data_IF_048396446662
#
_entry.id   IF_048396446662
#
_cell.length_a   1.000
_cell.length_b   1.000
_cell.length_c   1.000
_cell.angle_alpha   90.00
_cell.angle_beta   90.00
_cell.angle_gamma   90.00
#
_symmetry.space_group_name_H-M   'P 1'
#
loop_
_entity.id
_entity.type
_entity.pdbx_description
1 polymer ?
#
# COMPACT_ATOMS: atom_id res chain seq x y z
N UNK A 1 -62.48 7.82 -10.75
CA UNK A 1 -61.55 8.94 -11.34
C UNK A 1 -60.64 8.15 -12.29
N UNK A 2 -60.72 8.21 -13.75
CA UNK A 2 -59.78 7.61 -14.51
C UNK A 2 -58.86 8.43 -15.06
N UNK A 3 -57.81 8.08 -15.16
CA UNK A 3 -55.63 8.89 -15.15
C UNK A 3 -55.69 7.68 -16.54
N UNK A 4 -55.07 8.33 -17.64
CA UNK A 4 -54.70 7.52 -19.04
C UNK A 4 -53.65 7.13 -18.86
N UNK A 5 -53.10 6.33 -18.98
CA UNK A 5 -51.27 5.84 -19.20
C UNK A 5 -50.92 6.53 -20.58
N UNK A 6 -49.66 6.94 -20.29
CA UNK A 6 -48.89 7.81 -20.97
C UNK A 6 -48.04 6.53 -21.58
N UNK A 7 -48.08 6.40 -23.51
CA UNK A 7 -47.11 5.12 -23.78
C UNK A 7 -46.35 6.06 -24.39
N UNK A 8 -45.04 6.06 -24.29
CA UNK A 8 -44.07 7.24 -25.92
C UNK A 8 -42.12 6.92 -25.19
N UNK A 9 -42.77 5.74 -26.21
CA UNK A 9 -40.77 5.46 -27.46
C UNK A 9 -39.52 5.55 -26.68
N UNK A 10 -38.59 4.44 -26.80
CA UNK A 10 -37.21 4.12 -26.30
C UNK A 10 -36.62 5.05 -27.52
N UNK A 11 -35.70 5.95 -27.09
CA UNK A 11 -34.66 6.74 -27.71
C UNK A 11 -33.45 5.64 -27.85
N UNK A 12 -33.19 4.91 -28.87
CA UNK A 12 -31.74 4.48 -29.58
C UNK A 12 -30.99 5.27 -30.52
N UNK A 13 -29.86 5.78 -28.84
CA UNK A 13 -28.74 6.52 -29.40
C UNK A 13 -27.49 5.84 -30.09
N UNK A 14 -27.45 5.26 -30.98
CA UNK A 14 -26.06 5.46 -31.56
C UNK A 14 -24.97 6.25 -31.28
N UNK A 15 -23.63 4.76 -30.72
CA UNK A 15 -22.50 6.03 -30.64
C UNK A 15 -21.41 5.45 -31.15
N UNK A 16 -21.32 6.24 -32.20
CA UNK A 16 -20.22 6.05 -33.78
C UNK A 16 -18.95 5.55 -32.59
N UNK A 17 -18.08 4.42 -32.84
CA UNK A 17 -16.92 4.08 -32.24
C UNK A 17 -15.79 4.97 -33.48
N UNK A 18 -15.35 5.98 -33.02
CA UNK A 18 -13.83 6.48 -33.95
C UNK A 18 -13.27 5.96 -33.22
N UNK A 19 -12.16 4.76 -33.98
CA UNK A 19 -10.73 4.57 -33.72
C UNK A 19 -9.85 5.62 -34.20
N UNK A 20 -9.12 6.53 -32.46
CA UNK A 20 -7.92 6.80 -33.09
C UNK A 20 -6.93 6.34 -32.70
N UNK A 21 -6.27 5.32 -33.75
CA UNK A 21 -4.83 4.94 -33.68
C UNK A 21 -3.87 5.93 -33.83
N UNK A 22 -3.70 6.31 -32.63
CA UNK A 22 -2.41 7.25 -32.74
C UNK A 22 -0.65 6.52 -32.89
N UNK A 23 0.07 6.64 -33.91
CA UNK A 23 1.09 6.28 -34.04
C UNK A 23 2.18 6.95 -33.03
N UNK A 24 3.27 6.28 -32.49
CA UNK A 24 4.25 6.49 -31.96
C UNK A 24 4.85 8.08 -32.29
N UNK A 25 5.61 8.56 -30.63
CA UNK A 25 7.56 8.40 -31.13
C UNK A 25 8.17 7.50 -30.29
N UNK A 26 9.24 6.43 -31.04
CA UNK A 26 10.09 5.69 -30.27
C UNK A 26 11.13 7.34 -29.87
N UNK A 27 11.10 7.76 -28.32
CA UNK A 27 12.26 8.30 -27.98
C UNK A 27 13.54 6.94 -27.57
N UNK A 28 14.76 7.68 -28.35
CA UNK A 28 16.09 7.14 -28.33
C UNK A 28 16.58 7.69 -27.70
N UNK A 29 17.56 6.52 -26.46
CA UNK A 29 18.99 6.33 -25.94
C UNK A 29 19.25 7.56 -25.43
N UNK A 30 19.68 7.86 -24.41
CA UNK A 30 20.42 8.61 -23.77
C UNK A 30 21.31 7.43 -23.02
N UNK A 31 22.15 6.42 -23.20
CA UNK A 31 22.93 5.84 -21.86
C UNK A 31 24.80 6.59 -21.85
N UNK A 32 24.02 7.20 -20.65
CA UNK A 32 25.48 7.61 -20.55
C UNK A 32 26.23 6.39 -19.92
N UNK A 33 27.44 6.69 -20.72
CA UNK A 33 28.75 5.65 -20.52
C UNK A 33 29.30 6.16 -19.75
N UNK A 34 29.02 5.37 -17.91
CA UNK A 34 29.95 5.58 -17.06
C UNK A 34 31.02 5.17 -16.96
N UNK A 35 32.34 5.67 -17.22
CA UNK A 35 34.04 5.35 -17.41
C UNK A 35 34.40 4.32 -16.33
N UNK A 36 34.24 3.42 -16.70
CA UNK A 36 35.17 2.33 -15.61
C UNK A 36 36.39 2.83 -15.52
N UNK A 37 36.89 3.52 -14.41
CA UNK A 37 38.15 3.75 -13.51
C UNK A 37 38.54 2.39 -12.62
N UNK A 38 39.91 2.03 -13.06
CA UNK A 38 40.38 0.54 -12.79
C UNK A 38 40.74 0.98 -11.58
N UNK A 39 40.05 0.84 -10.18
CA UNK A 39 40.78 0.95 -8.87
C UNK A 39 42.03 -0.17 -8.75
N UNK A 40 42.79 0.41 -9.01
CA UNK A 40 44.13 -0.32 -8.29
C UNK A 40 43.80 -0.71 -6.66
N UNK A 41 43.84 -2.20 -6.74
CA UNK A 41 43.62 -2.53 -5.01
C UNK A 41 45.31 -2.55 -4.40
N UNK A 42 45.17 -1.42 -3.60
CA UNK A 42 46.44 -2.01 -2.98
C UNK A 42 46.40 -3.09 -1.65
N UNK A 43 47.61 -4.05 -1.46
CA UNK A 43 47.84 -4.68 -1.05
C UNK A 43 47.62 -4.30 0.59
N UNK A 44 46.35 -4.57 1.30
CA UNK A 44 46.02 -4.28 2.63
C UNK A 44 46.41 -5.33 3.15
N UNK A 45 47.00 -5.00 4.54
CA UNK A 45 47.48 -6.03 5.42
C UNK A 45 46.71 -7.37 5.69
N UNK A 46 47.47 -8.16 6.10
CA UNK A 46 46.15 -9.40 6.52
C UNK A 46 44.68 -9.35 7.41
N UNK A 47 43.63 -9.36 7.14
CA UNK A 47 42.39 -8.71 7.56
C UNK A 47 42.36 -10.02 8.61
N UNK A 48 42.00 -9.30 9.80
CA UNK A 48 41.68 -9.54 11.44
C UNK A 48 40.06 -9.46 11.09
N UNK A 49 40.32 -11.42 10.83
CA UNK A 49 38.52 -11.95 10.64
C UNK A 49 37.91 -11.38 12.00
N UNK A 50 37.37 -9.86 11.63
CA UNK A 50 36.43 -9.57 12.94
C UNK A 50 34.97 -9.95 11.66
N UNK A 51 34.34 -10.67 11.88
CA UNK A 51 33.28 -11.31 11.81
C UNK A 51 32.25 -10.39 13.10
N UNK A 52 31.38 -9.17 12.68
CA UNK A 52 30.43 -8.39 13.58
C UNK A 52 29.87 -9.82 13.66
N UNK A 53 29.87 -10.10 15.19
CA UNK A 53 28.60 -10.67 15.40
C UNK A 53 27.11 -10.09 15.47
N UNK A 54 26.42 -10.44 14.25
CA UNK A 54 24.98 -10.32 13.89
C UNK A 54 24.07 -10.58 15.35
N UNK A 55 23.70 -9.48 15.72
CA UNK A 55 23.10 -9.50 16.76
C UNK A 55 21.68 -9.57 15.91
N UNK A 56 21.28 -10.05 15.97
CA UNK A 56 19.96 -10.65 15.32
C UNK A 56 19.01 -9.56 16.20
N UNK A 57 18.04 -8.24 16.02
CA UNK A 57 17.37 -7.89 16.48
C UNK A 57 16.18 -8.55 16.18
N UNK A 58 15.33 -8.75 17.57
CA UNK A 58 13.78 -9.39 17.22
C UNK A 58 12.95 -8.40 16.01
N UNK A 59 12.34 -8.91 15.32
CA UNK A 59 11.44 -7.97 14.53
C UNK A 59 10.43 -7.19 15.45
N UNK A 60 9.97 -6.03 15.24
CA UNK A 60 9.55 -4.99 15.78
C UNK A 60 7.75 -5.13 14.87
N UNK A 61 6.79 -5.72 15.13
CA UNK A 61 5.48 -5.60 14.76
C UNK A 61 4.88 -4.18 14.28
N UNK A 62 4.34 -4.03 13.18
CA UNK A 62 3.74 -2.89 13.26
C UNK A 62 2.41 -2.68 14.16
N UNK A 63 2.02 -1.72 14.61
CA UNK A 63 0.83 -0.85 15.29
C UNK A 63 -0.01 -0.30 14.80
N UNK A 64 -1.28 -1.01 14.27
CA UNK A 64 -2.19 -0.37 13.58
C UNK A 64 -3.57 -0.08 14.16
N UNK A 65 -4.48 0.97 13.60
CA UNK A 65 -5.54 1.32 14.84
C UNK A 65 -6.63 1.31 13.69
N UNK A 66 -7.85 0.67 13.91
CA UNK A 66 -8.38 0.63 12.76
C UNK A 66 -9.73 1.16 13.53
N UNK A 67 -10.40 2.18 12.39
CA UNK A 67 -11.79 3.07 12.79
C UNK A 67 -13.14 2.30 12.20
N UNK A 68 -14.41 2.52 13.01
CA UNK A 68 -15.06 2.31 12.46
C UNK A 68 -15.51 2.74 10.81
N UNK A 69 -15.89 1.44 10.26
CA UNK A 69 -15.96 1.69 8.83
C UNK A 69 -17.26 2.69 7.86
N UNK A 70 -16.77 3.59 7.24
CA UNK A 70 -17.54 4.27 6.75
C UNK A 70 -18.34 2.91 5.92
N UNK A 71 -19.00 2.45 6.28
CA UNK A 71 -20.19 1.25 5.85
C UNK A 71 -21.10 2.25 4.28
N UNK A 72 -20.62 3.52 4.24
CA UNK A 72 -20.62 3.92 2.98
C UNK A 72 -19.80 4.03 2.06
N UNK A 73 -19.77 3.36 0.70
CA UNK A 73 -19.03 4.24 -0.69
C UNK A 73 -18.71 5.28 -0.01
N UNK A 74 -17.58 5.63 0.14
CA UNK A 74 -17.35 7.14 -0.06
C UNK A 74 -17.45 8.46 -0.77
N UNK A 75 -17.72 9.37 -0.32
CA UNK A 75 -18.18 10.32 -1.54
C UNK A 75 -16.90 11.00 -1.79
N UNK A 76 -16.44 11.20 -3.27
CA UNK A 76 -15.18 11.41 -4.00
C UNK A 76 -15.11 12.90 -3.36
N UNK A 77 -15.56 13.45 -3.37
CA UNK A 77 -15.54 15.13 -3.06
C UNK A 77 -15.30 15.17 -1.51
N UNK A 78 -15.57 14.32 -0.68
CA UNK A 78 -14.95 14.16 1.34
C UNK A 78 -13.80 14.54 1.26
N UNK A 79 -13.14 15.61 0.84
CA UNK A 79 -11.64 16.15 1.29
C UNK A 79 -11.76 16.02 3.20
N UNK A 80 -11.09 14.65 3.59
CA UNK A 80 -10.40 14.71 4.82
C UNK A 80 -8.93 14.85 4.92
N UNK A 81 -8.58 15.66 5.53
CA UNK A 81 -6.56 15.54 5.86
C UNK A 81 -6.63 14.58 6.49
N UNK A 82 -7.26 13.96 7.36
CA UNK A 82 -7.18 13.40 8.34
C UNK A 82 -7.75 12.05 9.01
N UNK A 83 -7.01 10.84 9.46
CA UNK A 83 -7.93 9.77 9.66
C UNK A 83 -8.94 10.11 11.18
N UNK A 84 -9.62 9.33 10.32
CA UNK A 84 -11.32 9.55 11.43
C UNK A 84 -11.04 9.52 12.82
N UNK A 85 -9.66 10.14 13.67
CA UNK A 85 -9.15 10.33 14.82
C UNK A 85 -10.46 10.70 15.70
N UNK A 86 -11.40 11.29 15.26
CA UNK A 86 -12.79 11.66 16.12
C UNK A 86 -13.54 10.93 16.58
N UNK A 87 -13.25 9.77 16.15
CA UNK A 87 -13.75 8.33 16.81
C UNK A 87 -12.57 7.67 17.11
N UNK A 88 -13.20 6.76 18.52
CA UNK A 88 -12.20 5.61 19.16
C UNK A 88 -11.61 4.67 18.35
N UNK A 89 -10.93 4.49 18.05
CA UNK A 89 -10.01 3.08 17.08
C UNK A 89 -10.97 2.18 18.00
N UNK A 90 -11.27 1.42 17.01
CA UNK A 90 -12.31 0.01 17.45
C UNK A 90 -11.28 -1.33 17.77
N UNK A 91 -10.45 -1.15 16.82
CA UNK A 91 -9.30 -2.26 17.03
C UNK A 91 -8.13 -1.81 17.20
N UNK A 92 -7.07 -2.10 17.66
CA UNK A 92 -5.51 -2.11 17.71
C UNK A 92 -5.29 -3.07 17.90
N UNK A 93 -4.06 -3.28 16.18
CA UNK A 93 -3.66 -4.46 15.79
C UNK A 93 -2.03 -4.13 15.79
N UNK A 94 -1.44 -5.61 16.24
CA UNK A 94 -0.28 -5.64 16.08
C UNK A 94 0.06 -6.79 14.77
N UNK A 95 0.98 -6.07 13.72
CA UNK A 95 0.88 -6.96 12.49
C UNK A 95 2.32 -7.02 12.13
N UNK A 96 2.80 -8.23 12.69
CA UNK A 96 4.14 -8.79 12.21
C UNK A 96 4.54 -8.59 10.95
N UNK A 97 5.84 -8.27 10.04
CA UNK A 97 6.42 -8.30 8.88
C UNK A 97 5.93 -9.79 8.27
N UNK A 98 6.26 -9.72 6.72
CA UNK A 98 5.20 -10.70 6.22
C UNK A 98 4.13 -11.40 6.10
N UNK A 99 2.96 -10.86 7.26
CA UNK A 99 2.05 -10.86 7.70
C UNK A 99 0.93 -10.13 6.55
N UNK A 100 0.06 -10.84 5.56
CA UNK A 100 -0.86 -10.19 5.17
C UNK A 100 -2.49 -10.07 6.05
N UNK A 101 -2.15 -8.45 6.10
CA UNK A 101 -3.48 -8.07 6.48
C UNK A 101 -4.42 -8.29 5.64
N UNK A 102 -5.99 -8.74 5.48
CA UNK A 102 -7.01 -8.32 4.76
C UNK A 102 -8.13 -7.95 4.73
N UNK A 103 -9.18 -7.10 4.25
CA UNK A 103 -10.53 -6.49 4.59
C UNK A 103 -11.66 -6.97 3.75
N UNK A 104 -12.52 -6.82 3.84
CA UNK A 104 -13.59 -7.05 2.82
C UNK A 104 -14.98 -6.08 2.93
N UNK A 105 -14.09 -4.67 3.49
CA UNK A 105 -14.78 -3.51 3.85
C UNK A 105 -14.10 -2.47 3.28
N UNK A 106 -14.82 -1.43 2.99
CA UNK A 106 -14.11 -0.06 2.26
C UNK A 106 -13.08 0.71 3.39
N UNK A 107 -11.54 0.42 2.26
CA UNK A 107 -10.55 1.24 3.48
C UNK A 107 -10.79 2.87 2.96
N UNK A 108 -11.25 3.68 3.83
CA UNK A 108 -11.52 4.97 3.58
C UNK A 108 -11.46 5.50 4.93
N UNK A 109 -10.29 6.38 5.04
CA UNK A 109 -9.79 7.03 6.27
C UNK A 109 -10.28 6.69 7.70
N UNK A 110 -9.94 4.94 7.89
CA UNK A 110 -9.72 4.04 8.62
C UNK A 110 -9.26 3.20 9.24
N UNK A 111 -8.15 3.34 8.54
CA UNK A 111 -7.11 2.70 8.63
C UNK A 111 -5.80 3.68 9.07
N UNK A 112 -5.34 3.61 10.32
CA UNK A 112 -4.48 4.45 10.99
C UNK A 112 -2.79 3.65 10.99
N UNK A 113 -1.91 3.89 10.17
CA UNK A 113 -0.57 3.36 10.83
C UNK A 113 0.14 4.36 12.05
N UNK A 114 0.09 3.30 13.27
CA UNK A 114 0.34 4.14 14.38
C UNK A 114 1.98 4.52 14.58
N UNK A 115 2.64 2.59 14.44
CA UNK A 115 3.87 2.80 14.25
C UNK A 115 4.12 1.63 13.11
N UNK A 116 5.60 1.79 12.03
CA UNK A 116 5.55 1.07 11.26
C UNK A 116 6.51 -0.32 12.22
N UNK A 117 6.65 -1.85 11.17
CA UNK A 117 7.57 -2.69 11.38
C UNK A 117 8.61 -2.48 11.12
N UNK A 118 9.90 -3.03 12.33
CA UNK A 118 11.29 -3.24 11.63
C UNK A 118 11.44 -4.33 11.58
N UNK A 119 12.27 -4.70 10.31
CA UNK A 119 13.05 -6.31 10.38
C UNK A 119 13.53 -6.80 10.97
N UNK A 120 14.03 -7.95 11.29
CA UNK A 120 15.41 -8.90 12.09
C UNK A 120 16.26 -8.05 12.05
N UNK A 121 16.93 -7.67 10.49
CA UNK A 121 18.07 -6.76 10.27
C UNK A 121 17.88 -5.86 10.99
N UNK A 122 17.17 -5.10 11.42
CA UNK A 122 16.98 -3.63 11.75
C UNK A 122 16.33 -2.43 10.62
N UNK A 123 16.57 -3.30 9.30
CA UNK A 123 15.67 -2.42 7.92
C UNK A 123 14.40 -2.31 8.38
N UNK A 124 14.02 -1.09 8.17
CA UNK A 124 12.65 -0.97 7.58
C UNK A 124 11.47 -1.70 7.01
N UNK A 125 10.78 -2.13 7.21
CA UNK A 125 9.70 -3.03 5.92
C UNK A 125 9.28 -1.97 5.15
N UNK A 126 9.09 -2.23 4.04
CA UNK A 126 8.38 -1.89 3.27
C UNK A 126 6.78 -2.15 3.00
N UNK A 127 5.84 -1.37 3.00
CA UNK A 127 4.34 -1.34 2.90
C UNK A 127 4.31 -1.67 1.67
N UNK A 128 3.11 -2.60 1.42
CA UNK A 128 2.37 -2.66 -0.04
C UNK A 128 1.08 -3.10 -0.01
N UNK A 129 0.40 -2.08 -0.87
CA UNK A 129 -1.31 -2.14 -0.56
C UNK A 129 -1.37 -2.97 -2.09
N UNK A 130 -2.86 -3.50 -2.16
CA UNK A 130 -3.51 -4.56 -3.09
C UNK A 130 -5.00 -4.65 -2.87
N UNK A 131 -5.66 -4.11 -4.27
CA UNK A 131 -7.11 -3.73 -3.95
C UNK A 131 -7.99 -4.92 -4.19
N UNK A 132 -7.38 -5.88 -3.47
CA UNK A 132 -7.89 -7.48 -2.90
C UNK A 132 -7.65 -8.07 -2.17
N UNK A 133 -8.41 -9.00 -1.32
CA UNK A 133 -7.74 -9.50 -0.25
C UNK A 133 -6.61 -10.97 -0.01
N UNK A 134 -5.57 -10.70 -0.98
CA UNK A 134 -4.77 -11.35 -1.21
C UNK A 134 -3.51 -10.67 -1.35
N UNK A 135 -2.05 -10.71 -0.25
CA UNK A 135 -0.97 -10.28 -1.07
C UNK A 135 -0.18 -10.79 -1.73
N UNK A 136 -0.58 -10.86 -3.13
CA UNK A 136 -0.03 -11.75 -3.79
C UNK A 136 -0.15 -11.16 -5.55
N UNK A 137 1.17 -10.28 -6.30
CA UNK A 137 1.15 -10.07 -7.84
C UNK A 137 1.08 -8.61 -7.07
N UNK A 138 1.32 -7.59 -8.49
CA UNK A 138 2.07 -6.51 -8.31
C UNK A 138 0.59 -5.44 -7.31
N UNK A 139 1.25 -4.64 -6.50
CA UNK A 139 0.45 -4.05 -5.49
C UNK A 139 0.29 -2.64 -6.19
N UNK A 140 -1.23 -1.91 -5.74
CA UNK A 140 -1.19 -0.72 -6.75
C UNK A 140 -0.44 0.56 -5.75
N UNK A 141 0.31 -0.16 -4.78
CA UNK A 141 1.19 1.12 -4.23
C UNK A 141 1.85 0.78 -3.11
N UNK A 142 3.30 0.97 -2.85
CA UNK A 142 4.06 0.81 -2.09
C UNK A 142 4.73 2.28 -1.30
N UNK A 143 5.22 1.90 -0.47
CA UNK A 143 5.64 3.29 0.43
C UNK A 143 6.99 2.50 1.58
N UNK A 144 8.13 2.76 1.20
CA UNK A 144 9.18 2.37 2.42
C UNK A 144 9.06 2.93 3.79
N UNK A 145 8.56 4.32 3.65
CA UNK A 145 8.13 5.18 5.00
C UNK A 145 6.87 6.05 4.55
N UNK A 146 6.29 6.70 5.53
CA UNK A 146 5.92 7.90 5.45
C UNK A 146 6.62 8.92 5.16
N UNK A 147 6.68 10.15 4.71
CA UNK A 147 7.26 11.09 3.99
C UNK A 147 7.17 11.56 5.39
N UNK A 148 8.62 12.13 5.27
CA UNK A 148 9.13 13.08 6.76
C UNK A 148 8.39 14.14 6.83
N UNK A 149 7.92 14.74 6.00
CA UNK A 149 7.21 15.84 5.79
C UNK A 149 5.74 15.47 6.27
N UNK A 150 5.15 14.14 6.70
CA UNK A 150 3.88 14.07 7.34
C UNK A 150 4.11 15.00 8.64
N UNK A 151 3.64 15.61 9.13
CA UNK A 151 3.98 16.57 10.31
C UNK A 151 3.57 15.68 11.69
N UNK A 152 3.10 14.28 11.87
CA UNK A 152 2.50 13.99 13.12
C UNK A 152 3.26 12.39 12.86
N UNK A 153 4.31 12.82 13.64
CA UNK A 153 5.10 11.59 14.61
C UNK A 153 5.60 10.18 13.94
N UNK A 154 5.40 10.38 12.11
CA UNK A 154 5.75 8.94 11.67
C UNK A 154 4.42 8.62 11.30
N UNK A 155 3.45 8.76 11.53
CA UNK A 155 2.17 8.13 11.60
C UNK A 155 1.80 8.12 9.62
N UNK A 156 0.36 7.27 9.64
CA UNK A 156 0.08 7.43 7.79
C UNK A 156 -1.18 7.16 8.08
N UNK A 157 -2.33 7.82 7.27
CA UNK A 157 -3.46 7.26 7.53
C UNK A 157 -3.55 6.59 5.75
N UNK A 158 -4.46 6.04 5.85
CA UNK A 158 -4.55 5.02 5.10
C UNK A 158 -6.11 5.86 4.11
N UNK A 159 -5.58 6.82 3.01
CA UNK A 159 -7.22 7.55 2.67
C UNK A 159 -7.32 7.11 1.10
N UNK A 160 -5.97 6.78 0.51
CA UNK A 160 -6.47 7.27 -1.31
C UNK A 160 -6.48 5.76 -1.95
N UNK A 161 -6.91 4.88 -1.22
CA UNK A 161 -7.16 3.94 -1.64
C UNK A 161 -8.95 3.01 -1.80
N UNK A 162 -9.61 3.85 -2.36
CA UNK A 162 -11.72 3.49 -1.73
C UNK A 162 -11.48 2.28 -2.53
N UNK A 163 -10.83 1.13 -1.53
CA UNK A 163 -11.04 -0.61 -2.14
C UNK A 163 -12.25 -1.17 -1.03
N UNK A 164 -13.70 -2.09 -1.85
CA UNK A 164 -14.11 -2.83 -0.55
C UNK A 164 -13.12 -3.68 -0.08
N UNK A 165 -12.69 -4.21 -1.20
CA UNK A 165 -11.23 -5.77 -1.17
C UNK A 165 -10.03 -5.09 -0.99
N UNK A 166 -9.10 -5.03 0.24
CA UNK A 166 -8.42 -4.92 0.48
C UNK A 166 -7.33 -5.59 1.35
N UNK A 167 -5.92 -5.63 0.78
CA UNK A 167 -4.89 -6.46 1.72
C UNK A 167 -3.41 -5.00 1.85
N UNK A 168 -3.05 -5.61 3.00
CA UNK A 168 -1.68 -4.89 2.73
C UNK A 168 -0.80 -5.86 3.74
N UNK A 169 0.49 -6.03 3.03
CA UNK A 169 1.37 -6.26 3.87
C UNK A 169 2.58 -5.67 4.17
N UNK A 170 3.65 -5.83 4.93
CA UNK A 170 4.96 -5.40 5.55
C UNK A 170 6.17 -6.03 5.08
N UNK A 171 6.95 -5.77 3.76
CA UNK A 171 7.70 -6.63 3.61
C UNK A 171 9.23 -6.22 3.63
N UNK A 172 9.55 -7.18 4.64
CA UNK A 172 11.20 -7.07 4.49
C UNK A 172 12.37 -7.48 3.22
N UNK A 173 13.39 -6.42 3.22
CA UNK A 173 14.33 -6.93 1.94
C UNK A 173 13.11 -6.39 0.75
N UNK A 174 14.22 -6.07 -0.19
CA UNK A 174 13.65 -5.53 -1.30
C UNK A 174 12.87 -6.23 -2.66
N UNK A 175 12.90 -7.95 -2.12
CA UNK A 175 12.49 -8.93 -3.56
C UNK A 175 10.95 -8.40 -3.45
N UNK A 176 10.33 -8.70 -4.14
CA UNK A 176 9.04 -8.58 -5.06
C UNK A 176 9.07 -10.59 -5.17
N UNK A 177 8.78 -11.14 -3.88
CA UNK A 177 8.70 -12.75 -4.11
C UNK A 177 7.17 -12.60 -4.85
N UNK A 178 6.72 -13.33 -5.84
CA UNK A 178 5.52 -13.78 -6.01
C UNK A 178 4.92 -14.54 -5.48
N UNK A 179 5.96 -15.07 -4.50
CA UNK A 179 4.87 -15.92 -3.31
C UNK A 179 4.38 -14.81 -2.69
N UNK A 180 3.22 -15.25 -2.20
CA UNK A 180 2.75 -13.71 -1.08
C UNK A 180 3.12 -14.08 0.30
N UNK A 181 2.10 -13.30 1.08
CA UNK A 181 2.10 -13.80 2.58
C UNK A 181 2.56 -14.96 3.20
N UNK A 182 3.27 -15.42 3.90
CA UNK A 182 3.23 -16.66 4.30
C UNK A 182 2.08 -16.56 5.51
N UNK A 183 1.34 -15.80 6.18
CA UNK A 183 1.34 -15.54 7.24
C UNK A 183 -0.29 -14.71 6.74
N UNK A 184 -1.99 -15.05 7.21
CA UNK A 184 -2.59 -14.08 6.85
C UNK A 184 -3.44 -13.77 7.94
N UNK A 185 -3.93 -12.54 8.17
CA UNK A 185 -5.29 -12.15 9.46
C UNK A 185 -5.95 -11.29 8.73
N UNK A 186 -7.04 -11.78 9.00
CA UNK A 186 -8.61 -11.08 8.46
C UNK A 186 -8.31 -9.86 9.41
N UNK A 187 -8.44 -8.44 8.97
CA UNK A 187 -9.27 -7.61 9.01
C UNK A 187 -10.65 -7.35 10.17
N UNK A 188 -11.05 -7.22 11.05
CA UNK A 188 -12.48 -7.55 11.68
C UNK A 188 -12.78 -6.21 11.59
N UNK A 189 -13.82 -5.36 10.85
CA UNK A 189 -14.30 -4.18 11.17
C UNK A 189 -14.82 -4.22 12.29
N UNK A 190 -15.27 -2.72 13.62
CA UNK A 190 -15.62 -3.14 14.39
C UNK A 190 -17.35 -2.87 14.18
N UNK A 191 -17.92 -3.36 14.85
CA UNK A 191 -19.46 -2.88 14.82
C UNK A 191 -19.83 -1.49 15.47
N UNK A 192 -20.55 -1.24 14.76
CA UNK A 192 -21.29 0.15 15.24
C UNK A 192 -21.96 0.42 16.18
#
# INVERSE_FOLDING_TARGET
MLFPSIVSHPVLALLVLTRLTSAAPQQQQQQAALQNHPLQATPGPPNSIFQPKSWKTPSKPAHLLLFPDSTRKPAINAHRPTCNTTSTPSNALSLEPETCLSGTYYLWYNLLIDDYPVCKDGSQAVMMYYPRTKCMGDPSFKAARPRQDDDEGGKMCLSRFPSRFWSLVFRCGGGMDEEGAERYLDAVPPED
#
